data_IF_692432686290
#
_entry.id   IF_692432686290
#
_cell.length_a   1.000
_cell.length_b   1.000
_cell.length_c   1.000
_cell.angle_alpha   90.00
_cell.angle_beta   90.00
_cell.angle_gamma   90.00
#
_symmetry.space_group_name_H-M   'P 1'
#
loop_
_entity.id
_entity.type
_entity.pdbx_description
1 polymer ?
#
# COMPACT_ATOMS: atom_id res chain seq x y z
N UNK A 1 -2.37 59.77 -47.03
CA UNK A 1 -2.31 59.90 -48.80
C UNK A 1 -2.56 58.67 -48.59
N UNK A 2 -2.82 57.81 -49.49
CA UNK A 2 -2.78 56.21 -49.96
C UNK A 2 -2.26 55.36 -48.90
N UNK A 3 -3.43 54.31 -48.61
CA UNK A 3 -3.90 53.02 -49.74
C UNK A 3 -2.87 51.92 -50.24
N UNK A 4 -2.97 50.98 -50.07
CA UNK A 4 -3.37 49.69 -50.21
C UNK A 4 -3.48 48.07 -49.48
N UNK A 5 -4.22 47.82 -48.39
CA UNK A 5 -5.35 46.95 -49.44
C UNK A 5 -4.29 45.34 -50.35
N UNK A 6 -4.15 43.47 -50.01
CA UNK A 6 -5.20 43.31 -50.60
C UNK A 6 -5.18 41.61 -49.56
N UNK A 7 -5.81 40.69 -49.49
CA UNK A 7 -6.42 39.58 -49.50
C UNK A 7 -5.32 38.47 -48.83
N UNK A 8 -5.43 37.11 -48.63
CA UNK A 8 -5.89 36.14 -48.69
C UNK A 8 -5.58 35.17 -47.13
N UNK A 9 -6.66 34.70 -46.69
CA UNK A 9 -7.81 33.32 -46.80
C UNK A 9 -6.88 32.02 -47.01
N UNK A 10 -7.59 31.43 -45.91
CA UNK A 10 -8.27 30.16 -45.77
C UNK A 10 -8.81 29.42 -44.40
N UNK A 11 -10.02 29.54 -44.62
CA UNK A 11 -10.86 28.44 -43.63
C UNK A 11 -10.41 26.89 -43.44
N UNK A 12 -10.10 26.64 -42.46
CA UNK A 12 -9.88 25.05 -42.13
C UNK A 12 -11.20 24.40 -41.04
N UNK A 13 -12.49 24.22 -41.40
CA UNK A 13 -13.18 23.20 -40.94
C UNK A 13 -12.94 22.32 -41.40
N UNK A 14 -12.46 21.21 -40.18
CA UNK A 14 -12.36 19.51 -40.14
C UNK A 14 -13.14 18.64 -38.73
N UNK A 15 -14.32 18.53 -39.35
CA UNK A 15 -15.04 17.51 -38.77
C UNK A 15 -14.36 16.93 -37.29
N UNK A 16 -15.36 16.67 -36.11
CA UNK A 16 -15.76 15.99 -34.91
C UNK A 16 -15.77 14.37 -35.88
N UNK A 17 -15.05 13.54 -35.23
CA UNK A 17 -15.44 12.21 -35.34
C UNK A 17 -15.75 11.73 -33.83
N UNK A 18 -16.39 11.89 -33.09
CA UNK A 18 -16.73 10.68 -32.32
C UNK A 18 -17.67 9.57 -32.02
N UNK A 19 -16.40 8.30 -32.26
CA UNK A 19 -16.82 7.26 -32.36
C UNK A 19 -17.50 6.74 -31.56
N UNK A 20 -18.48 6.63 -31.12
CA UNK A 20 -19.33 6.12 -30.18
C UNK A 20 -19.46 4.58 -30.39
N UNK A 21 -18.80 3.61 -29.52
CA UNK A 21 -18.53 2.40 -29.44
C UNK A 21 -19.64 1.85 -28.20
N UNK A 22 -21.02 1.70 -28.98
CA UNK A 22 -21.76 0.60 -27.51
C UNK A 22 -21.15 -0.33 -27.32
N UNK A 23 -20.47 -1.11 -26.97
CA UNK A 23 -20.30 -2.25 -26.36
C UNK A 23 -21.26 -2.88 -24.94
N UNK A 24 -22.39 -3.89 -25.71
CA UNK A 24 -23.18 -4.48 -25.13
C UNK A 24 -22.93 -5.51 -23.41
N UNK A 25 -23.29 -5.05 -22.07
CA UNK A 25 -23.20 -6.16 -20.79
C UNK A 25 -23.21 -7.51 -21.38
N UNK A 26 -21.93 -8.40 -21.56
CA UNK A 26 -22.42 -9.72 -21.22
C UNK A 26 -22.47 -9.70 -19.87
N UNK A 27 -23.73 -9.89 -18.93
CA UNK A 27 -23.35 -10.35 -17.66
C UNK A 27 -23.12 -12.04 -17.37
N UNK A 28 -22.15 -12.51 -17.12
CA UNK A 28 -22.01 -13.41 -16.69
C UNK A 28 -21.82 -13.34 -15.01
N UNK A 29 -22.39 -14.12 -14.53
CA UNK A 29 -22.84 -14.24 -12.66
C UNK A 29 -21.67 -14.98 -11.99
N UNK A 30 -20.53 -14.34 -11.77
CA UNK A 30 -19.38 -14.81 -10.66
C UNK A 30 -20.03 -14.67 -9.08
N UNK A 31 -20.04 -16.35 -8.74
CA UNK A 31 -20.87 -16.18 -7.40
C UNK A 31 -20.23 -15.33 -6.36
N UNK A 32 -20.95 -14.94 -5.29
CA UNK A 32 -20.33 -15.12 -4.22
C UNK A 32 -20.35 -15.96 -3.30
N UNK A 33 -19.01 -16.21 -2.25
CA UNK A 33 -18.76 -17.44 -1.46
C UNK A 33 -19.07 -16.72 -0.24
N UNK A 34 -20.55 -16.56 0.34
CA UNK A 34 -20.40 -16.20 1.75
C UNK A 34 -19.83 -16.95 2.46
N UNK A 35 -18.73 -16.72 3.50
CA UNK A 35 -18.54 -17.72 4.58
C UNK A 35 -19.18 -17.06 5.76
N UNK A 36 -20.02 -17.64 6.39
CA UNK A 36 -20.87 -17.36 8.02
C UNK A 36 -19.87 -17.74 9.20
N UNK A 37 -19.47 -16.03 9.77
CA UNK A 37 -18.85 -15.86 10.91
C UNK A 37 -19.42 -14.96 11.66
N UNK A 38 -20.14 -15.55 12.85
CA UNK A 38 -21.02 -15.00 13.88
C UNK A 38 -21.29 -12.98 13.70
N UNK A 39 -22.55 -12.79 13.50
CA UNK A 39 -22.85 -11.18 13.91
C UNK A 39 -21.74 -10.18 13.87
N UNK A 40 -20.63 -9.76 13.22
CA UNK A 40 -20.29 -9.01 12.99
C UNK A 40 -20.43 -8.98 11.34
N UNK A 41 -21.23 -7.97 10.39
CA UNK A 41 -21.42 -7.82 9.24
C UNK A 41 -20.37 -7.06 8.44
N UNK A 42 -18.73 -7.67 8.70
CA UNK A 42 -17.62 -6.72 8.15
C UNK A 42 -17.55 -6.88 6.69
N UNK A 43 -17.79 -6.37 5.41
CA UNK A 43 -17.97 -6.07 4.24
C UNK A 43 -16.45 -5.57 3.94
N UNK A 44 -15.73 -6.56 3.99
CA UNK A 44 -14.34 -6.36 3.75
C UNK A 44 -13.86 -5.93 2.22
N UNK A 45 -14.07 -4.56 1.68
CA UNK A 45 -13.44 -4.35 0.26
C UNK A 45 -12.38 -5.69 -0.17
N UNK A 46 -12.31 -5.92 -0.76
CA UNK A 46 -11.54 -7.11 -1.05
C UNK A 46 -10.17 -6.13 -2.11
N UNK A 47 -8.97 -6.53 -2.06
CA UNK A 47 -7.80 -6.62 -2.53
C UNK A 47 -8.61 -6.26 -4.07
N UNK A 48 -8.24 -4.55 -4.57
CA UNK A 48 -8.33 -4.19 -5.87
C UNK A 48 -7.70 -5.28 -6.77
N UNK A 49 -9.33 -5.84 -7.44
CA UNK A 49 -9.41 -6.23 -8.77
C UNK A 49 -9.64 -4.95 -9.76
N UNK A 50 -8.36 -4.87 -10.14
CA UNK A 50 -8.39 -3.99 -11.50
C UNK A 50 -7.31 -4.67 -12.30
N UNK A 51 -7.61 -6.10 -12.63
CA UNK A 51 -6.28 -6.66 -13.84
C UNK A 51 -7.09 -6.01 -15.09
N UNK A 52 -6.78 -5.51 -16.13
CA UNK A 52 -6.49 -5.21 -17.38
C UNK A 52 -5.67 -3.72 -17.53
N UNK A 53 -4.40 -4.33 -18.40
CA UNK A 53 -3.49 -2.86 -18.99
C UNK A 53 -3.35 -1.39 -18.35
N UNK A 54 -2.58 -1.75 -17.13
CA UNK A 54 -2.69 -0.19 -16.26
C UNK A 54 -1.07 0.10 -15.70
N UNK A 55 -0.84 1.14 -15.96
CA UNK A 55 0.61 1.67 -15.72
C UNK A 55 0.58 1.89 -14.24
N UNK A 56 0.35 0.78 -13.29
CA UNK A 56 0.29 1.24 -11.81
C UNK A 56 1.43 0.50 -11.15
N UNK A 57 2.14 1.19 -10.61
CA UNK A 57 3.12 0.78 -9.77
C UNK A 57 2.86 1.09 -8.14
N UNK A 58 3.77 0.33 -7.23
CA UNK A 58 3.57 0.87 -5.78
C UNK A 58 2.47 1.20 -5.26
N UNK A 59 1.54 -0.09 -5.38
CA UNK A 59 -0.22 0.27 -4.84
C UNK A 59 -0.23 -0.50 -3.12
N UNK A 60 -0.30 0.50 -2.33
CA UNK A 60 -1.05 0.53 -1.14
C UNK A 60 -2.04 0.79 -1.04
N UNK A 61 -2.79 -0.43 -0.48
CA UNK A 61 -4.16 -0.49 -0.29
C UNK A 61 -5.03 0.10 0.72
N UNK A 62 -6.18 0.80 1.19
CA UNK A 62 -6.49 1.13 2.49
C UNK A 62 -6.51 0.24 3.53
N UNK A 63 -5.78 0.00 5.12
CA UNK A 63 -6.21 -0.71 5.54
C UNK A 63 -7.32 -0.29 6.90
N UNK A 64 -8.04 -0.85 6.67
CA UNK A 64 -9.27 -0.86 8.05
C UNK A 64 -8.74 -1.63 8.62
N UNK A 65 -7.88 -1.16 9.50
CA UNK A 65 -7.28 -1.27 11.10
C UNK A 65 -7.27 -0.45 12.23
N UNK A 66 -6.56 -1.14 13.29
CA UNK A 66 -6.67 0.04 15.09
C UNK A 66 -6.20 0.97 14.64
N UNK A 67 -5.06 1.62 13.39
CA UNK A 67 -4.58 2.46 12.77
C UNK A 67 -5.70 2.74 11.54
N UNK A 68 -6.68 3.72 11.99
CA UNK A 68 -7.63 4.55 10.56
C UNK A 68 -6.88 4.98 9.02
N UNK A 69 -6.54 4.11 9.27
CA UNK A 69 -5.48 4.52 7.95
C UNK A 69 -6.37 4.70 6.15
N UNK A 70 -7.70 5.46 6.29
CA UNK A 70 -8.09 5.62 4.92
C UNK A 70 -7.69 5.91 3.44
N UNK A 71 -8.12 5.12 2.55
CA UNK A 71 -7.61 5.39 1.16
C UNK A 71 -6.40 4.75 0.59
N UNK A 72 -5.75 4.73 -0.67
CA UNK A 72 -5.09 3.97 -1.10
C UNK A 72 -4.02 4.55 -2.06
N UNK A 73 -2.74 4.32 -2.01
CA UNK A 73 -1.67 4.79 -2.57
C UNK A 73 -1.04 4.22 -3.97
N UNK A 74 -0.80 5.20 -5.23
CA UNK A 74 0.03 4.28 -6.04
C UNK A 74 0.93 5.46 -6.87
N UNK A 75 1.42 4.83 -8.12
CA UNK A 75 2.45 5.01 -8.66
C UNK A 75 1.33 5.17 -10.31
N UNK A 76 1.01 6.10 -10.84
CA UNK A 76 0.77 6.15 -12.63
C UNK A 76 1.99 6.98 -13.69
N UNK A 77 2.48 6.57 -14.34
CA UNK A 77 4.11 7.18 -14.78
C UNK A 77 4.51 7.70 -14.31
N UNK A 78 4.76 8.36 -13.14
CA UNK A 78 5.55 9.06 -13.01
C UNK A 78 5.25 10.03 -12.16
N UNK A 79 4.19 9.55 -11.34
CA UNK A 79 3.33 10.99 -10.35
C UNK A 79 2.59 9.67 -9.11
N UNK A 80 2.73 10.07 -7.91
CA UNK A 80 2.44 9.65 -6.83
C UNK A 80 1.10 10.09 -6.64
N UNK A 81 0.15 9.08 -6.07
CA UNK A 81 -1.43 10.00 -6.20
C UNK A 81 -1.78 8.90 -4.88
N UNK A 82 -2.62 9.60 -3.79
CA UNK A 82 -3.92 8.87 -2.98
C UNK A 82 -4.84 9.26 -3.50
N UNK A 83 -5.80 8.52 -3.46
CA UNK A 83 -7.43 7.82 -3.09
C UNK A 83 -7.50 7.76 -2.09
N UNK A 84 -8.61 8.36 -1.34
CA UNK A 84 -9.33 8.44 0.04
C UNK A 84 -10.62 7.36 -0.84
N UNK A 85 -10.73 6.79 0.19
CA UNK A 85 -11.98 5.54 0.33
C UNK A 85 -12.98 6.78 0.86
N UNK A 86 -14.08 6.44 0.27
CA UNK A 86 -15.28 7.12 0.52
C UNK A 86 -15.90 6.53 1.90
N UNK A 87 -16.27 7.34 2.33
CA UNK A 87 -16.81 6.65 3.84
C UNK A 87 -18.62 6.86 3.43
N UNK A 88 -19.34 5.84 3.25
CA UNK A 88 -20.71 5.42 3.11
C UNK A 88 -21.37 6.02 4.72
N UNK A 89 -21.58 7.24 5.46
CA UNK A 89 -22.43 6.97 6.41
C UNK A 89 -23.86 6.79 5.80
N UNK A 90 -24.19 4.97 6.79
CA UNK A 90 -25.55 5.25 6.86
C UNK A 90 -26.17 5.60 8.01
N UNK A 91 -27.21 6.07 7.87
CA UNK A 91 -27.75 6.70 8.85
C UNK A 91 -29.28 5.53 9.42
N UNK A 92 -28.88 5.11 10.91
CA UNK A 92 -29.47 4.23 10.96
C UNK A 92 -30.74 4.62 11.68
N UNK A 93 -31.63 5.24 11.76
CA UNK A 93 -32.65 5.94 12.26
C UNK A 93 -33.92 5.85 11.42
N UNK A 94 -33.60 5.17 10.10
CA UNK A 94 -34.55 5.01 9.24
C UNK A 94 -34.60 3.77 7.64
N UNK A 95 -35.06 2.66 8.56
CA UNK A 95 -34.75 1.70 7.16
C UNK A 95 -36.28 1.34 6.98
N UNK A 96 -37.02 2.54 6.60
CA UNK A 96 -38.09 2.98 6.05
C UNK A 96 -38.09 3.26 4.15
N UNK A 97 -37.01 4.35 4.13
CA UNK A 97 -37.12 5.19 3.42
C UNK A 97 -35.80 5.76 2.94
N UNK A 98 -34.67 5.02 3.30
CA UNK A 98 -33.20 4.92 2.71
C UNK A 98 -33.06 5.27 1.13
N UNK A 99 -32.72 6.93 1.46
CA UNK A 99 -33.03 7.94 0.10
C UNK A 99 -31.05 6.91 0.14
N UNK A 100 -30.75 6.58 -1.33
CA UNK A 100 -29.80 5.68 -1.63
C UNK A 100 -28.75 7.22 -1.96
N UNK A 101 -28.01 7.90 -1.30
CA UNK A 101 -27.20 9.24 -1.57
C UNK A 101 -26.76 8.43 -2.07
N UNK A 102 -25.63 9.58 -3.53
CA UNK A 102 -24.98 9.06 -4.50
C UNK A 102 -23.83 8.59 -4.02
N UNK A 103 -23.25 8.04 -4.01
CA UNK A 103 -21.62 7.64 -3.06
C UNK A 103 -20.87 8.72 -4.03
N UNK A 104 -20.33 10.06 -3.29
CA UNK A 104 -19.39 10.93 -4.12
C UNK A 104 -17.79 10.10 -4.36
N UNK A 105 -18.08 9.55 -5.53
CA UNK A 105 -16.68 8.93 -5.94
C UNK A 105 -15.46 9.87 -5.66
N UNK A 106 -14.95 9.52 -4.21
CA UNK A 106 -13.40 10.27 -3.92
C UNK A 106 -12.16 10.82 -5.25
N UNK A 107 -12.22 11.70 -5.78
CA UNK A 107 -10.74 11.74 -6.60
C UNK A 107 -9.79 11.47 -6.25
N UNK A 108 -8.99 11.15 -6.95
CA UNK A 108 -7.43 11.21 -6.57
C UNK A 108 -6.58 12.33 -6.54
N UNK A 109 -5.95 12.27 -5.87
CA UNK A 109 -5.31 13.52 -5.30
C UNK A 109 -3.93 13.08 -5.50
N UNK A 110 -3.12 13.78 -6.38
CA UNK A 110 -1.83 13.94 -6.54
C UNK A 110 -0.83 14.94 -5.35
N UNK A 111 0.19 13.67 -5.02
CA UNK A 111 0.96 13.73 -3.99
C UNK A 111 1.90 15.21 -4.21
N UNK A 112 2.22 15.98 -3.38
CA UNK A 112 3.21 16.96 -3.87
C UNK A 112 4.82 16.51 -3.49
N UNK A 113 5.88 16.25 -3.88
CA UNK A 113 7.15 16.21 -3.79
C UNK A 113 7.85 16.94 -2.46
N UNK A 114 7.94 16.25 -1.46
CA UNK A 114 8.54 17.23 0.09
C UNK A 114 7.26 17.41 0.25
N UNK A 115 5.78 17.13 0.53
CA UNK A 115 4.81 18.15 1.05
C UNK A 115 4.66 17.65 2.57
N UNK A 116 4.90 16.26 2.85
CA UNK A 116 4.50 15.65 4.34
C UNK A 116 2.97 15.33 4.40
N UNK A 117 2.34 15.76 3.07
CA UNK A 117 0.60 15.37 3.53
C UNK A 117 0.44 14.66 3.68
N UNK A 118 1.03 13.49 3.56
CA UNK A 118 0.56 11.77 3.95
C UNK A 118 1.91 11.12 4.82
N UNK A 119 2.73 11.93 5.56
CA UNK A 119 3.89 11.60 6.24
C UNK A 119 3.69 10.89 7.58
N UNK A 120 2.41 11.27 8.28
CA UNK A 120 1.75 10.57 9.10
C UNK A 120 1.22 9.20 8.86
N UNK A 121 0.22 8.95 7.51
CA UNK A 121 -0.50 7.90 6.98
C UNK A 121 0.61 6.78 6.24
N UNK A 122 1.79 6.95 6.19
CA UNK A 122 2.71 6.46 5.54
C UNK A 122 3.73 6.20 6.49
N UNK A 123 4.24 6.88 7.47
CA UNK A 123 4.85 6.27 8.23
C UNK A 123 3.90 5.31 9.63
N UNK A 124 3.01 5.61 9.67
CA UNK A 124 2.05 4.40 10.39
C UNK A 124 2.17 2.95 9.79
N UNK A 125 1.80 3.26 8.37
CA UNK A 125 1.50 1.77 7.40
C UNK A 125 3.65 1.32 7.92
N UNK A 126 3.66 1.85 7.09
CA UNK A 126 5.52 1.36 7.20
C UNK A 126 5.89 0.62 8.39
N UNK A 127 5.38 1.03 9.36
CA UNK A 127 5.81 0.80 10.88
C UNK A 127 4.93 -0.67 11.02
N UNK A 128 3.53 -0.78 10.43
CA UNK A 128 2.60 -1.80 10.74
C UNK A 128 2.63 -2.93 9.52
N UNK A 129 3.54 -2.56 8.64
CA UNK A 129 3.93 -3.66 7.54
C UNK A 129 5.09 -4.43 7.76
N UNK A 130 6.18 -3.17 8.19
CA UNK A 130 7.22 -3.85 8.84
C UNK A 130 7.35 -4.75 9.85
N UNK A 131 6.40 -4.72 10.54
CA UNK A 131 6.08 -5.42 12.04
C UNK A 131 5.67 -6.97 11.18
N UNK A 132 4.70 -6.61 10.26
CA UNK A 132 3.81 -8.37 10.07
C UNK A 132 5.21 -9.30 8.90
N UNK A 133 5.97 -8.00 8.51
CA UNK A 133 7.69 -8.88 7.49
C UNK A 133 7.75 -9.35 9.05
N UNK A 134 8.23 -8.75 9.82
CA UNK A 134 9.40 -9.32 10.61
C UNK A 134 8.41 -10.53 11.27
N UNK A 135 7.06 -10.47 11.62
CA UNK A 135 6.54 -11.90 12.63
C UNK A 135 6.43 -12.91 11.63
N UNK A 136 6.11 -12.57 10.26
CA UNK A 136 6.09 -13.65 8.94
C UNK A 136 7.59 -14.47 8.97
N UNK A 137 8.71 -13.37 8.94
CA UNK A 137 10.08 -14.10 9.31
C UNK A 137 10.40 -15.03 10.42
N UNK A 138 9.77 -14.19 11.58
CA UNK A 138 10.03 -15.19 12.54
C UNK A 138 9.12 -16.24 12.93
N UNK A 139 7.90 -16.59 12.49
CA UNK A 139 7.13 -17.71 12.33
C UNK A 139 7.72 -18.80 11.08
N UNK A 140 8.06 -18.41 10.18
CA UNK A 140 7.74 -19.29 8.97
C UNK A 140 9.03 -19.40 8.31
N UNK A 141 10.14 -19.01 8.72
CA UNK A 141 11.35 -18.67 8.04
C UNK A 141 12.47 -19.00 8.75
N UNK A 142 12.49 -19.07 9.97
CA UNK A 142 13.61 -19.37 11.04
C UNK A 142 14.74 -20.34 10.41
N UNK A 143 14.55 -21.40 9.48
CA UNK A 143 15.21 -22.63 9.11
C UNK A 143 15.93 -22.20 8.31
N UNK A 144 15.60 -21.31 7.73
CA UNK A 144 16.53 -20.74 6.33
C UNK A 144 18.16 -20.58 6.62
N UNK A 145 18.80 -20.95 5.84
CA UNK A 145 20.37 -20.52 5.72
C UNK A 145 20.06 -18.59 5.47
N UNK A 146 21.13 -18.26 6.72
CA UNK A 146 21.17 -16.75 6.53
C UNK A 146 19.86 -15.99 7.66
N UNK A 147 19.07 -16.89 8.30
CA UNK A 147 17.94 -15.79 8.78
C UNK A 147 18.23 -15.31 9.98
N UNK A 148 19.47 -15.65 10.84
CA UNK A 148 19.83 -14.55 11.68
C UNK A 148 19.88 -13.21 11.63
N UNK A 149 20.87 -12.87 10.46
CA UNK A 149 21.36 -12.10 9.92
C UNK A 149 20.34 -10.91 9.27
N UNK A 150 19.40 -11.58 8.24
CA UNK A 150 18.49 -11.09 7.47
C UNK A 150 17.21 -10.56 8.53
N UNK A 151 17.50 -11.00 9.42
CA UNK A 151 16.33 -10.77 10.63
C UNK A 151 16.79 -9.91 11.34
N UNK A 152 17.87 -9.47 11.34
CA UNK A 152 18.30 -8.50 12.59
C UNK A 152 18.45 -6.92 11.80
N UNK A 153 18.43 -7.60 9.88
CA UNK A 153 18.22 -6.37 9.08
C UNK A 153 17.33 -5.93 8.99
N UNK A 154 16.09 -6.88 8.46
CA UNK A 154 14.31 -6.19 9.35
C UNK A 154 14.22 -5.82 10.10
N UNK A 155 14.68 -6.15 11.00
CA UNK A 155 14.15 -5.52 12.54
C UNK A 155 14.56 -4.39 12.62
N UNK A 156 15.92 -3.95 12.02
CA UNK A 156 16.34 -2.82 11.85
C UNK A 156 15.66 -1.87 10.94
N UNK A 157 15.02 -1.95 9.80
CA UNK A 157 14.01 -1.48 9.27
C UNK A 157 13.01 -1.10 10.18
N UNK A 158 12.08 -2.21 10.84
CA UNK A 158 10.52 -2.06 11.92
C UNK A 158 11.41 -1.05 13.01
N UNK A 159 12.63 -1.09 13.81
CA UNK A 159 13.25 0.04 14.72
C UNK A 159 13.27 1.47 13.79
N UNK A 160 13.54 1.52 12.47
CA UNK A 160 13.47 2.98 12.03
C UNK A 160 11.91 3.45 11.76
N UNK A 161 11.13 2.54 10.98
CA UNK A 161 9.71 2.68 11.03
C UNK A 161 9.13 3.42 11.80
N UNK A 162 9.42 3.07 13.36
CA UNK A 162 9.01 3.35 14.65
C UNK A 162 9.70 4.71 15.05
N UNK A 163 10.52 4.80 15.28
CA UNK A 163 11.38 6.19 14.86
C UNK A 163 10.79 7.07 14.05
N UNK A 164 10.80 6.93 12.79
CA UNK A 164 9.89 7.68 11.74
C UNK A 164 8.84 8.15 12.40
N UNK A 165 7.65 7.05 12.84
CA UNK A 165 6.42 7.44 13.35
C UNK A 165 6.68 8.26 14.70
N UNK A 166 7.60 7.90 15.10
CA UNK A 166 7.48 8.89 16.44
C UNK A 166 8.11 10.24 16.22
N UNK A 167 8.79 10.56 15.12
CA UNK A 167 9.97 12.05 14.69
C UNK A 167 8.55 12.65 13.77
N UNK A 168 7.43 12.17 13.45
CA UNK A 168 6.06 12.75 13.01
C UNK A 168 5.71 13.17 13.75
N UNK A 169 5.04 12.43 14.88
CA UNK A 169 4.64 13.30 16.15
C UNK A 169 5.23 14.48 16.58
N UNK A 170 6.37 14.95 16.63
CA UNK A 170 7.09 15.83 16.75
C UNK A 170 7.76 16.42 15.84
N UNK A 171 7.08 16.28 14.63
CA UNK A 171 7.62 17.44 13.25
C UNK A 171 9.21 17.74 12.72
N UNK A 172 9.57 16.21 13.56
CA UNK A 172 11.13 16.17 13.22
C UNK A 172 11.79 15.80 11.85
N UNK A 173 11.34 16.76 10.78
CA UNK A 173 11.42 16.74 9.40
C UNK A 173 13.21 15.94 8.59
N UNK A 174 14.02 16.60 9.49
CA UNK A 174 15.09 16.12 9.53
C UNK A 174 15.56 15.18 9.38
N UNK A 175 15.12 14.24 10.87
CA UNK A 175 14.93 12.96 11.41
C UNK A 175 14.73 12.29 10.24
N UNK A 176 13.54 12.47 10.16
CA UNK A 176 12.49 11.49 8.68
C UNK A 176 13.64 11.29 7.68
N UNK A 177 13.87 12.39 7.15
CA UNK A 177 14.64 12.31 5.98
C UNK A 177 15.56 11.36 5.85
N UNK A 178 16.56 11.41 6.69
CA UNK A 178 17.63 10.88 7.51
C UNK A 178 17.79 9.50 7.59
N UNK A 179 16.29 8.98 8.36
CA UNK A 179 16.47 7.80 8.40
C UNK A 179 15.83 6.93 7.15
N UNK A 180 14.16 7.82 6.31
CA UNK A 180 13.92 6.77 5.30
C UNK A 180 15.27 7.04 3.85
N UNK A 181 15.53 7.63 4.08
CA UNK A 181 17.05 7.31 3.22
C UNK A 181 17.65 6.15 3.35
N UNK A 182 17.96 5.69 4.69
CA UNK A 182 18.73 4.72 4.92
C UNK A 182 17.96 3.43 5.45
N UNK A 183 16.70 3.51 5.00
CA UNK A 183 15.68 2.22 4.99
C UNK A 183 15.61 1.60 3.28
N UNK A 184 15.57 2.68 2.37
CA UNK A 184 15.71 1.69 0.93
C UNK A 184 16.63 0.45 0.63
N UNK A 185 18.08 1.26 0.76
CA UNK A 185 19.27 0.47 0.57
C UNK A 185 19.18 -0.87 1.47
N UNK A 186 18.85 -1.07 2.75
CA UNK A 186 18.55 -1.83 3.40
C UNK A 186 17.35 -2.88 3.50
N UNK A 187 16.37 -2.68 3.21
CA UNK A 187 15.15 -2.80 2.70
C UNK A 187 15.75 -3.93 1.64
N UNK A 188 16.29 -3.22 0.34
CA UNK A 188 16.77 -4.53 -1.47
C UNK A 188 17.73 -4.92 -0.58
N UNK A 189 18.30 -4.72 0.57
CA UNK A 189 19.01 -6.13 0.95
C UNK A 189 18.39 -7.28 1.22
N UNK A 190 17.74 -6.64 2.35
CA UNK A 190 16.61 -8.19 2.70
C UNK A 190 15.89 -8.67 1.66
N UNK A 191 15.15 -8.05 0.49
CA UNK A 191 14.04 -8.01 -0.53
C UNK A 191 15.05 -9.54 -1.69
N UNK A 192 16.39 -9.11 -1.49
CA UNK A 192 16.96 -10.44 -2.10
C UNK A 192 17.51 -11.37 -1.63
N UNK A 193 17.42 -11.41 -0.26
CA UNK A 193 18.50 -12.48 0.37
C UNK A 193 16.54 -13.61 0.18
N UNK A 194 15.44 -13.01 0.83
CA UNK A 194 14.12 -13.40 0.61
C UNK A 194 13.75 -14.36 -0.29
N UNK A 195 14.25 -13.62 -1.67
CA UNK A 195 14.22 -14.58 -2.77
C UNK A 195 14.48 -15.72 -2.79
N UNK A 196 15.32 -16.18 -1.96
CA UNK A 196 15.58 -17.28 -1.80
C UNK A 196 14.96 -18.49 -0.54
N UNK A 197 14.26 -18.28 -0.11
CA UNK A 197 14.06 -18.33 1.34
C UNK A 197 12.72 -19.75 0.75
N UNK A 198 12.71 -20.62 1.75
CA UNK A 198 11.36 -21.41 1.50
C UNK A 198 10.74 -21.36 3.14
N UNK A 199 9.31 -21.10 2.79
CA UNK A 199 7.99 -21.06 3.88
C UNK A 199 8.27 -22.60 4.38
N UNK A 200 8.30 -22.68 6.17
CA UNK A 200 7.73 -23.44 6.75
C UNK A 200 6.56 -22.91 7.56
N UNK A 201 4.99 -23.33 7.13
CA UNK A 201 4.27 -22.75 7.55
C UNK A 201 3.98 -23.00 8.88
N UNK A 202 3.92 -22.53 10.07
CA UNK A 202 3.72 -22.38 11.37
C UNK A 202 2.70 -21.92 11.39
N UNK A 203 2.30 -20.40 11.48
CA UNK A 203 1.43 -19.21 11.46
C UNK A 203 1.37 -18.03 10.25
N UNK A 204 -0.20 -18.26 9.97
CA UNK A 204 -0.46 -17.20 9.14
C UNK A 204 -0.55 -15.88 9.92
N UNK A 205 0.19 -14.66 9.55
CA UNK A 205 0.79 -13.58 9.58
C UNK A 205 -0.36 -12.77 8.65
N UNK A 206 -1.42 -12.11 8.70
CA UNK A 206 -2.03 -11.66 7.88
C UNK A 206 -2.67 -12.63 6.85
N UNK A 207 -2.39 -11.82 5.51
CA UNK A 207 -2.44 -12.15 4.16
C UNK A 207 -0.87 -12.09 3.31
N UNK A 208 -0.86 -12.71 2.52
CA UNK A 208 0.12 -12.91 1.46
C UNK A 208 1.20 -13.54 2.31
N UNK A 209 2.53 -13.84 1.75
CA UNK A 209 3.64 -14.53 1.97
C UNK A 209 4.81 -13.29 2.27
N UNK A 210 5.93 -13.61 2.60
CA UNK A 210 7.17 -12.65 2.87
C UNK A 210 7.70 -11.83 2.11
N UNK A 211 7.42 -12.61 0.49
CA UNK A 211 7.55 -11.57 -0.63
C UNK A 211 6.55 -10.52 -0.88
N UNK A 212 5.55 -10.75 -0.51
CA UNK A 212 4.18 -9.96 -0.62
C UNK A 212 4.38 -8.83 0.19
N UNK A 213 4.81 -9.40 1.57
CA UNK A 213 5.29 -8.06 2.62
C UNK A 213 6.37 -7.44 2.37
N UNK A 214 7.49 -7.63 1.97
CA UNK A 214 8.37 -6.74 1.66
C UNK A 214 7.99 -6.18 0.38
N UNK A 215 7.47 -6.24 -0.35
CA UNK A 215 7.10 -5.32 -1.70
C UNK A 215 5.75 -4.49 -0.87
N UNK A 216 4.71 -4.56 -0.25
CA UNK A 216 4.04 -3.48 0.53
C UNK A 216 5.43 -2.22 1.81
N UNK A 217 6.31 -3.37 1.97
CA UNK A 217 6.99 -2.43 2.65
C UNK A 217 7.61 -1.62 1.62
N UNK A 218 7.93 -2.01 0.81
CA UNK A 218 9.08 -1.19 -0.25
C UNK A 218 8.05 0.35 -1.29
N UNK A 219 6.43 -0.54 -1.07
CA UNK A 219 5.87 0.59 -1.82
C UNK A 219 5.61 1.44 -1.19
N UNK A 220 5.09 1.45 0.70
CA UNK A 220 4.78 2.37 1.44
C UNK A 220 5.97 3.01 1.31
N UNK A 221 7.57 2.73 1.44
CA UNK A 221 8.72 3.10 1.77
C UNK A 221 8.92 4.61 0.61
N UNK A 222 8.70 3.99 -0.91
CA UNK A 222 8.71 4.42 -2.23
C UNK A 222 7.78 5.37 -1.85
N UNK A 223 6.29 5.39 -1.74
CA UNK A 223 5.29 6.75 -1.31
C UNK A 223 5.84 7.66 -0.49
N UNK A 224 6.46 7.64 0.49
CA UNK A 224 7.29 8.03 1.85
C UNK A 224 8.83 8.67 1.24
N UNK A 225 9.41 8.48 0.67
CA UNK A 225 10.68 8.94 0.30
C UNK A 225 9.74 10.11 -0.73
N UNK A 226 8.55 10.00 -1.41
CA UNK A 226 8.33 11.07 -2.59
C UNK A 226 7.70 12.08 -1.44
N UNK A 227 6.93 11.68 -0.74
CA UNK A 227 6.15 12.66 0.59
C UNK A 227 7.19 13.89 1.29
N UNK A 228 8.15 12.95 1.75
CA UNK A 228 9.26 13.74 2.16
C UNK A 228 9.79 14.40 1.47
N UNK A 229 10.49 14.29 0.01
CA UNK A 229 10.88 14.51 -0.75
C UNK A 229 12.75 14.13 -0.99
N UNK A 230 12.15 12.99 -1.10
CA UNK A 230 13.87 11.71 -1.47
C UNK A 230 13.38 11.31 -2.13
N UNK A 231 14.04 11.41 -3.65
CA UNK A 231 14.29 10.05 -4.92
C UNK A 231 14.98 8.81 -4.17
N UNK A 232 13.66 7.91 -3.94
CA UNK A 232 14.09 6.75 -4.22
C UNK A 232 15.70 6.12 -4.79
N UNK A 233 16.23 5.09 -4.59
CA UNK A 233 17.35 4.47 -5.59
C UNK A 233 16.78 4.03 -6.60
N UNK A 234 16.97 4.30 -7.78
CA UNK A 234 15.99 3.57 -8.40
C UNK A 234 16.70 2.04 -9.11
N UNK A 235 16.14 1.27 -8.73
CA UNK A 235 16.19 -0.38 -9.54
C UNK A 235 14.95 -0.25 -10.19
N UNK A 236 14.01 -0.44 -11.29
CA UNK A 236 13.08 -0.87 -12.18
C UNK A 236 12.14 -1.81 -12.01
N UNK A 237 11.88 -2.46 -10.39
CA UNK A 237 11.82 -3.39 -10.22
C UNK A 237 10.31 -3.56 -9.40
N UNK A 238 9.49 -3.61 -10.22
CA UNK A 238 7.39 -3.74 -9.67
C UNK A 238 7.32 -4.90 -8.66
N UNK A 239 6.49 -4.10 -7.09
CA UNK A 239 6.41 -4.84 -5.83
C UNK A 239 5.21 -5.40 -5.81
N UNK A 240 5.24 -6.89 -5.32
CA UNK A 240 4.07 -7.52 -4.98
C UNK A 240 3.54 -7.47 -3.64
N UNK A 241 2.55 -7.89 -3.34
CA UNK A 241 0.87 -7.60 -2.37
C UNK A 241 0.18 -8.16 -1.43
N UNK A 242 0.74 -7.90 0.12
CA UNK A 242 0.10 -8.48 1.43
C UNK A 242 -1.21 -8.16 1.92
N UNK A 243 -1.15 -8.61 3.31
CA UNK A 243 -2.64 -8.06 4.19
C UNK A 243 -2.07 -8.74 5.58
N UNK A 244 -3.43 -9.02 6.32
CA UNK A 244 -3.18 -8.46 7.64
C UNK A 244 -3.87 -9.40 8.78
N UNK A 245 -3.05 -8.75 10.17
CA UNK A 245 -3.45 -9.58 11.36
C UNK A 245 -2.45 -9.08 12.42
N UNK A 246 -2.42 -7.90 13.36
CA UNK A 246 -1.09 -7.93 14.32
C UNK A 246 -1.36 -8.78 15.64
N UNK A 247 0.12 -8.69 15.88
CA UNK A 247 0.64 -9.51 17.07
C UNK A 247 2.13 -8.61 17.33
N UNK A 248 2.66 -8.55 18.25
CA UNK A 248 3.56 -7.27 18.42
C UNK A 248 5.59 -8.21 18.37
N UNK A 249 6.28 -8.37 17.37
CA UNK A 249 7.38 -9.44 17.24
C UNK A 249 8.42 -9.10 18.30
N UNK A 250 8.97 -10.06 18.63
CA UNK A 250 9.32 -10.14 20.36
C UNK A 250 11.25 -9.75 19.71
N UNK A 251 11.61 -8.96 20.46
CA UNK A 251 13.51 -8.42 20.22
C UNK A 251 14.17 -9.66 20.16
N UNK A 252 15.53 -9.40 19.54
CA UNK A 252 16.28 -10.64 19.10
C UNK A 252 17.07 -10.90 20.61
N UNK A 253 17.46 -11.96 21.39
CA UNK A 253 17.84 -12.49 22.01
C UNK A 253 17.01 -12.61 23.53
N UNK A 254 15.39 -12.80 23.05
CA UNK A 254 14.77 -13.47 24.11
C UNK A 254 15.04 -14.88 24.59
N UNK A 255 14.94 -15.00 25.62
CA UNK A 255 15.20 -16.74 25.76
C UNK A 255 13.71 -17.11 25.90
N UNK A 256 13.37 -17.65 24.98
CA UNK A 256 12.12 -18.43 24.93
C UNK A 256 12.00 -20.02 25.49
N UNK A 257 11.07 -20.13 26.75
CA UNK A 257 11.34 -21.00 27.69
C UNK A 257 9.65 -21.80 26.62
N UNK A 258 10.59 -22.85 25.67
CA UNK A 258 9.37 -23.30 25.25
C UNK A 258 8.55 -24.43 26.04
N UNK A 259 7.33 -24.75 25.87
CA UNK A 259 6.64 -25.50 26.95
C UNK A 259 6.57 -26.78 26.18
N UNK A 260 7.02 -28.04 27.27
CA UNK A 260 7.37 -28.96 26.61
C UNK A 260 6.36 -30.14 25.82
N UNK A 261 6.68 -30.49 25.00
CA UNK A 261 5.62 -31.71 23.87
C UNK A 261 4.55 -32.21 24.85
N UNK A 262 3.74 -32.29 24.35
CA UNK A 262 2.59 -33.17 24.73
C UNK A 262 3.23 -34.78 25.06
N UNK A 263 3.05 -35.32 26.19
CA UNK A 263 3.26 -36.82 26.08
C UNK A 263 2.93 -37.78 25.30
N UNK A 264 2.73 -38.76 24.64
CA UNK A 264 2.00 -39.70 24.18
C UNK A 264 1.41 -40.68 25.55
#
# INVERSE_FOLDING_TARGET
MSRFQILCGLAGCSAMLIAASANAQFNRHGHNDVVHHGNHHDVVHHHGSHFGNNNWNYVVPSSHGVHQHSGSFYVQGNAHYYTPTPIVRVNPTSFQSAHLHPVQVAQPVQLQFGGFARCEDLAGRLETEANRLCLDMFYNYQHNPGFQETYKEAYSLLDSAKYVHAKQHQGDRDAIRHHVTQMDGLLHHVQGELRTWSRNHARQIGSGGIIEKSSAVEAILHHLCFDVGIEPHGDDEPAPAPGFGEEQAPAPGGVINSPPPPGF
#
